data_IF_440289283272
#
_entry.id   IF_440289283272
#
_cell.length_a   1.000
_cell.length_b   1.000
_cell.length_c   1.000
_cell.angle_alpha   90.00
_cell.angle_beta   90.00
_cell.angle_gamma   90.00
#
_symmetry.space_group_name_H-M   'P 1'
#
loop_
_entity.id
_entity.type
_entity.pdbx_description
1 polymer ?
#
# COMPACT_ATOMS: atom_id res chain seq x y z
N UNK A 1 3.79 -33.80 -3.17
CA UNK A 1 3.62 -32.66 -4.42
C UNK A 1 3.06 -31.42 -3.46
N UNK A 2 3.79 -30.42 -3.74
CA UNK A 2 2.99 -29.09 -3.34
C UNK A 2 2.09 -28.53 -4.42
N UNK A 3 0.83 -28.14 -4.18
CA UNK A 3 0.04 -28.01 -5.02
C UNK A 3 0.24 -26.93 -5.70
N UNK A 4 0.12 -26.57 -7.34
CA UNK A 4 0.60 -25.65 -7.54
C UNK A 4 -0.12 -24.42 -7.27
N UNK A 5 1.04 -23.55 -6.74
CA UNK A 5 -0.10 -21.90 -6.85
C UNK A 5 -1.01 -21.38 -8.06
N UNK A 6 -2.06 -21.01 -7.36
CA UNK A 6 -3.03 -20.72 -8.47
C UNK A 6 -2.58 -18.83 -8.25
N UNK A 7 -2.24 -18.42 -7.31
CA UNK A 7 -2.30 -17.10 -7.58
C UNK A 7 -0.98 -16.53 -7.68
N UNK A 8 -0.63 -15.31 -8.27
CA UNK A 8 0.72 -14.66 -7.92
C UNK A 8 0.51 -13.82 -6.15
N UNK A 9 -0.48 -13.10 -6.34
CA UNK A 9 -0.85 -11.91 -5.06
C UNK A 9 -1.74 -12.93 -4.36
N UNK A 10 -1.99 -13.03 -3.19
CA UNK A 10 -3.46 -12.83 -2.39
C UNK A 10 -3.28 -11.53 -1.39
N UNK A 11 -4.14 -10.97 -1.04
CA UNK A 11 -4.16 -9.77 -0.84
C UNK A 11 -5.48 -9.64 0.49
N UNK A 12 -5.05 -9.75 1.57
CA UNK A 12 -5.96 -9.62 2.41
C UNK A 12 -6.00 -8.53 3.35
N UNK A 13 -7.26 -7.07 3.31
CA UNK A 13 -7.88 -6.36 4.13
C UNK A 13 -8.25 -5.44 3.61
N UNK A 14 -8.06 -3.86 3.21
CA UNK A 14 -9.12 -3.01 3.38
C UNK A 14 -9.37 -2.91 1.89
N UNK A 15 -11.00 -2.37 1.59
CA UNK A 15 -11.33 -1.73 0.56
C UNK A 15 -11.73 -0.09 1.34
N UNK A 16 -11.99 0.84 0.58
CA UNK A 16 -13.14 1.85 0.34
C UNK A 16 -13.16 2.42 -0.84
N UNK A 17 -14.68 3.28 -0.12
CA UNK A 17 -15.13 4.01 -1.70
C UNK A 17 -15.45 5.53 -1.19
N UNK A 18 -14.47 6.32 -1.88
CA UNK A 18 -14.21 7.33 -0.89
C UNK A 18 -14.67 8.75 -1.82
N UNK A 19 -14.98 9.68 -1.19
CA UNK A 19 -16.19 11.08 -2.15
C UNK A 19 -14.79 11.71 -1.96
N UNK A 20 -14.02 12.05 -3.34
CA UNK A 20 -13.14 13.42 -3.17
C UNK A 20 -14.10 14.84 -3.50
N UNK A 21 -13.30 15.97 -3.12
CA UNK A 21 -13.91 16.93 -3.19
C UNK A 21 -13.20 18.16 -3.04
N UNK A 22 -12.95 18.25 -4.47
CA UNK A 22 -11.76 19.37 -4.74
C UNK A 22 -11.88 20.93 -4.45
N UNK A 23 -11.58 21.69 -3.67
CA UNK A 23 -11.16 22.86 -3.04
C UNK A 23 -10.28 23.63 -3.94
N UNK A 24 -10.45 24.77 -4.40
CA UNK A 24 -9.88 26.02 -4.70
C UNK A 24 -8.53 26.35 -3.27
N UNK A 25 -8.65 26.33 -1.83
CA UNK A 25 -8.33 26.22 -0.79
C UNK A 25 -9.23 25.50 0.37
N UNK A 26 -8.53 24.81 1.26
CA UNK A 26 -9.17 24.83 2.77
C UNK A 26 -10.18 25.59 2.82
N UNK A 27 -11.30 25.64 3.59
CA UNK A 27 -11.83 26.56 4.40
C UNK A 27 -11.21 26.64 5.62
N UNK A 28 -11.41 28.31 6.43
CA UNK A 28 -11.01 28.38 7.69
C UNK A 28 -11.71 27.63 8.79
N UNK A 29 -11.67 27.81 9.74
CA UNK A 29 -12.09 26.81 11.19
C UNK A 29 -13.63 27.64 10.91
N UNK A 30 -15.21 27.42 10.87
CA UNK A 30 -16.30 27.77 10.87
C UNK A 30 -16.50 28.89 9.98
N UNK A 31 -15.51 28.26 9.07
CA UNK A 31 -15.71 29.09 7.06
C UNK A 31 -16.94 28.32 6.59
N UNK A 32 -16.84 29.11 5.13
CA UNK A 32 -17.94 28.35 3.88
C UNK A 32 -16.77 29.02 2.63
N UNK A 33 -17.07 27.61 2.34
CA UNK A 33 -15.67 28.14 0.44
C UNK A 33 -17.18 27.13 -0.61
N UNK A 34 -17.44 27.62 -1.39
CA UNK A 34 -17.84 26.15 -2.44
C UNK A 34 -16.59 25.38 -3.12
N UNK A 35 -17.30 23.80 -3.31
CA UNK A 35 -16.13 23.08 -3.84
C UNK A 35 -16.33 23.03 -5.68
N UNK A 36 -15.65 22.51 -6.29
CA UNK A 36 -15.14 23.08 -7.69
C UNK A 36 -15.86 21.68 -8.56
N UNK A 37 -15.43 20.32 -7.78
CA UNK A 37 -16.11 19.27 -7.79
C UNK A 37 -16.06 18.03 -6.94
N UNK A 38 -17.02 16.94 -7.26
CA UNK A 38 -17.47 15.91 -6.31
C UNK A 38 -17.33 14.93 -6.96
N UNK A 39 -16.32 13.62 -6.30
CA UNK A 39 -16.14 12.35 -7.58
C UNK A 39 -16.30 11.28 -6.46
N UNK A 40 -17.22 10.43 -7.06
CA UNK A 40 -16.93 8.62 -6.20
C UNK A 40 -15.94 8.35 -6.70
N UNK A 41 -14.74 7.47 -5.42
CA UNK A 41 -14.27 6.89 -6.37
C UNK A 41 -13.59 5.50 -5.41
N UNK A 42 -12.97 4.41 -6.34
CA UNK A 42 -13.34 3.28 -5.00
C UNK A 42 -11.56 3.61 -4.94
N UNK A 43 -11.10 3.14 -3.39
CA UNK A 43 -9.68 2.88 -2.93
C UNK A 43 -9.67 2.10 -1.93
N UNK A 44 -8.71 2.05 -0.60
CA UNK A 44 -8.76 0.81 -0.12
C UNK A 44 -7.50 0.38 0.05
N UNK A 45 -6.18 0.49 0.66
CA UNK A 45 -5.02 0.25 0.82
C UNK A 45 -4.62 -1.25 0.10
N UNK A 46 -5.35 -2.34 0.68
CA UNK A 46 -4.91 -3.56 -0.21
C UNK A 46 -5.83 -3.82 -2.02
N UNK A 47 -6.95 -3.42 -1.69
CA UNK A 47 -8.09 -3.00 -2.82
C UNK A 47 -7.29 -2.85 -3.75
N UNK A 48 -6.38 -1.43 -3.75
CA UNK A 48 -5.77 -0.59 -4.93
C UNK A 48 -4.82 -1.35 -5.26
N UNK A 49 -3.94 -2.33 -4.12
CA UNK A 49 -2.44 -2.63 -4.30
C UNK A 49 -3.37 -3.60 -5.52
N UNK A 50 -3.78 -4.54 -4.89
CA UNK A 50 -4.20 -5.80 -5.91
C UNK A 50 -4.71 -5.29 -7.37
N UNK A 51 -5.47 -3.99 -7.44
CA UNK A 51 -6.17 -3.34 -8.79
C UNK A 51 -4.26 -3.69 -9.46
N UNK A 52 -3.57 -2.65 -8.79
CA UNK A 52 -2.02 -2.22 -9.39
C UNK A 52 -1.37 -3.90 -9.86
N UNK A 53 -1.59 -5.19 -9.41
CA UNK A 53 -0.52 -6.47 -9.24
C UNK A 53 -1.28 -6.70 -10.80
N UNK A 54 -2.86 -6.56 -10.54
CA UNK A 54 -4.02 -7.40 -12.19
C UNK A 54 -3.29 -6.77 -12.83
N UNK A 55 -3.15 -5.10 -13.58
CA UNK A 55 -2.95 -4.56 -13.98
C UNK A 55 -1.63 -4.61 -14.69
N UNK A 56 -0.56 -4.61 -13.85
CA UNK A 56 1.01 -5.16 -14.02
C UNK A 56 1.00 -6.58 -14.52
N UNK A 57 -0.63 -7.30 -14.84
CA UNK A 57 -0.75 -8.46 -15.38
C UNK A 57 -0.42 -10.39 -14.40
N UNK A 58 0.01 -9.94 -13.02
CA UNK A 58 -0.26 -10.66 -12.29
C UNK A 58 -1.79 -11.66 -12.07
N UNK A 59 -1.51 -13.05 -11.70
CA UNK A 59 -3.04 -13.41 -11.30
C UNK A 59 -3.31 -13.11 -9.48
N UNK A 60 -4.25 -12.36 -9.17
CA UNK A 60 -4.78 -11.84 -8.06
C UNK A 60 -6.08 -12.68 -7.21
N UNK A 61 -6.00 -12.36 -6.32
CA UNK A 61 -7.26 -12.94 -5.38
C UNK A 61 -6.95 -11.68 -4.22
N UNK A 62 -8.74 -10.66 -4.02
CA UNK A 62 -9.06 -10.07 -2.68
C UNK A 62 -9.38 -10.43 -1.89
N UNK A 63 -9.36 -11.04 -0.67
CA UNK A 63 -9.96 -11.15 0.76
C UNK A 63 -10.08 -10.14 1.33
N UNK A 64 -11.80 -9.96 1.83
CA UNK A 64 -11.86 -8.37 2.91
C UNK A 64 -13.31 -8.28 2.73
N UNK A 65 -14.09 -7.58 3.58
CA UNK A 65 -15.15 -7.19 3.66
C UNK A 65 -16.03 -6.27 2.68
N UNK A 66 -17.41 -6.27 2.16
CA UNK A 66 -17.67 -5.27 1.50
C UNK A 66 -19.34 -5.23 2.01
N UNK A 67 -19.78 -3.43 2.65
CA UNK A 67 -21.10 -3.07 2.69
C UNK A 67 -21.89 -3.60 1.16
N UNK A 68 -22.92 -4.20 1.18
CA UNK A 68 -24.24 -4.11 0.44
C UNK A 68 -25.02 -2.80 -0.16
N UNK A 69 -24.29 -1.45 0.08
CA UNK A 69 -24.87 -0.03 -0.10
C UNK A 69 -24.50 0.50 -1.21
N UNK A 70 -24.56 1.41 -2.48
CA UNK A 70 -24.27 1.75 -3.70
C UNK A 70 -22.63 1.85 -3.79
N UNK A 71 -22.42 2.17 -2.82
CA UNK A 71 -20.47 2.50 -2.12
C UNK A 71 -19.99 1.03 -2.19
N UNK A 72 -20.23 0.18 -1.86
CA UNK A 72 -19.83 -1.25 -1.69
C UNK A 72 -20.07 -2.02 -3.45
N UNK A 73 -21.26 -1.54 -4.20
CA UNK A 73 -21.58 -1.75 -5.38
C UNK A 73 -20.14 -1.50 -6.36
N UNK A 74 -20.07 0.08 -6.02
CA UNK A 74 -19.25 0.62 -6.95
C UNK A 74 -17.64 0.07 -6.98
N UNK A 75 -17.07 -0.32 -5.71
CA UNK A 75 -16.00 -0.75 -4.90
C UNK A 75 -15.84 -2.35 -5.87
N UNK A 76 -16.95 -3.34 -5.57
CA UNK A 76 -16.95 -4.60 -6.10
C UNK A 76 -16.99 -4.34 -7.88
N UNK A 77 -17.28 -3.69 -8.31
CA UNK A 77 -17.48 -3.34 -9.92
C UNK A 77 -16.04 -2.88 -9.98
N UNK A 78 -15.14 -1.95 -9.50
CA UNK A 78 -14.49 -1.67 -9.63
C UNK A 78 -12.98 -2.97 -9.73
N UNK A 79 -13.39 -3.94 -8.73
CA UNK A 79 -12.55 -5.02 -8.51
C UNK A 79 -13.04 -6.10 -9.89
N UNK A 80 -13.83 -6.56 -10.29
CA UNK A 80 -14.71 -7.81 -11.35
C UNK A 80 -13.78 -6.89 -12.61
N UNK A 81 -13.45 -5.87 -12.80
CA UNK A 81 -13.32 -5.53 -14.07
C UNK A 81 -12.15 -5.31 -14.45
N UNK A 82 -11.63 -5.62 -13.44
CA UNK A 82 -9.61 -5.70 -13.42
C UNK A 82 -9.57 -7.63 -13.76
N UNK A 83 -10.49 -8.36 -13.60
CA UNK A 83 -10.00 -9.82 -13.47
C UNK A 83 -9.78 -10.55 -12.31
N UNK A 84 -9.57 -9.74 -10.93
CA UNK A 84 -9.18 -10.23 -9.69
C UNK A 84 -10.36 -11.32 -9.22
N UNK A 85 -9.86 -12.41 -8.63
CA UNK A 85 -10.52 -13.62 -8.00
C UNK A 85 -11.55 -12.74 -6.58
N UNK A 86 -12.56 -12.92 -6.29
CA UNK A 86 -13.24 -12.52 -5.34
C UNK A 86 -14.30 -13.15 -4.71
N UNK A 87 -14.03 -14.70 -4.96
CA UNK A 87 -14.94 -15.39 -4.33
C UNK A 87 -14.74 -15.71 -2.77
N UNK A 88 -13.82 -14.89 -2.05
CA UNK A 88 -13.73 -15.22 -0.82
C UNK A 88 -14.08 -13.73 -0.06
N UNK A 89 -14.92 -12.83 -0.73
CA UNK A 89 -15.13 -11.26 -0.11
C UNK A 89 -16.62 -11.49 -0.28
N UNK A 90 -16.16 -11.24 2.14
CA UNK A 90 -17.83 -11.25 1.93
C UNK A 90 -18.64 -9.79 2.00
N UNK A 91 -19.61 -10.08 1.39
CA UNK A 91 -20.60 -8.74 1.53
C UNK A 91 -21.42 -8.84 2.67
N UNK A 92 -21.59 -7.75 3.48
CA UNK A 92 -22.30 -7.35 4.81
C UNK A 92 -23.84 -7.00 4.31
N UNK A 93 -24.68 -7.63 4.71
CA UNK A 93 -26.31 -7.20 4.27
C UNK A 93 -26.40 -6.11 5.00
N UNK A 94 -27.55 -5.34 5.39
CA UNK A 94 -27.93 -3.80 5.80
C UNK A 94 -26.42 -3.24 6.65
N UNK A 95 -25.50 -3.09 5.99
CA UNK A 95 -24.25 -2.41 6.44
C UNK A 95 -23.37 -1.56 5.19
N UNK A 96 -23.10 -0.23 5.43
CA UNK A 96 -22.77 0.65 4.53
C UNK A 96 -21.42 0.33 4.39
N UNK A 97 -20.51 0.40 3.00
CA UNK A 97 -19.08 0.07 3.08
C UNK A 97 -18.25 0.94 3.89
N UNK A 98 -17.05 0.96 4.01
CA UNK A 98 -16.22 1.94 4.18
C UNK A 98 -15.70 3.03 3.32
N UNK A 99 -16.16 4.68 4.15
CA UNK A 99 -15.99 5.30 2.91
C UNK A 99 -15.07 6.50 3.77
N UNK A 100 -14.62 7.33 2.87
CA UNK A 100 -13.73 8.71 3.40
C UNK A 100 -14.74 9.47 2.44
N UNK A 101 -14.46 11.12 3.32
CA UNK A 101 -14.51 12.10 2.15
C UNK A 101 -12.92 13.12 2.37
N UNK A 102 -12.44 13.07 1.09
CA UNK A 102 -11.62 13.20 0.85
C UNK A 102 -11.17 15.11 0.60
N UNK A 103 -10.74 16.29 1.23
CA UNK A 103 -11.22 17.42 0.67
C UNK A 103 -9.41 17.70 0.00
N UNK A 104 -9.65 18.06 -0.88
CA UNK A 104 -8.17 18.18 -2.14
C UNK A 104 -8.43 19.45 -2.27
N UNK A 105 -7.63 20.72 -2.15
CA UNK A 105 -6.92 21.32 -2.00
C UNK A 105 -6.09 21.36 -3.56
N UNK A 106 -6.55 21.94 -4.92
CA UNK A 106 -6.02 21.95 -5.86
C UNK A 106 -5.18 22.70 -6.20
N UNK A 107 -4.54 23.66 -5.43
CA UNK A 107 -3.57 24.41 -5.87
C UNK A 107 -2.49 23.94 -5.19
N UNK A 108 -2.13 22.65 -4.32
CA UNK A 108 -0.87 22.35 -4.07
C UNK A 108 -1.35 20.57 -3.55
N UNK A 109 -2.17 20.21 -3.68
CA UNK A 109 -2.60 18.63 -4.56
C UNK A 109 -2.43 18.06 -2.47
N UNK A 110 -2.30 19.12 -1.65
CA UNK A 110 -2.71 18.57 -0.26
C UNK A 110 -3.65 17.92 -0.04
N UNK A 111 -4.03 17.62 0.74
CA UNK A 111 -5.71 16.99 1.16
C UNK A 111 -6.07 16.33 2.73
N UNK A 112 -6.49 16.26 2.70
CA UNK A 112 -7.37 15.81 4.56
C UNK A 112 -8.48 15.18 4.52
N UNK A 113 -8.36 13.87 5.10
CA UNK A 113 -9.31 12.62 5.27
C UNK A 113 -10.39 12.55 6.31
N UNK A 114 -11.11 12.32 5.89
CA UNK A 114 -12.41 12.28 6.96
C UNK A 114 -12.97 10.93 6.60
N UNK A 115 -13.28 9.62 7.70
CA UNK A 115 -12.86 8.47 7.01
C UNK A 115 -14.07 7.82 8.14
N UNK A 116 -15.45 6.84 7.90
CA UNK A 116 -15.82 6.44 8.41
C UNK A 116 -15.64 4.70 8.19
N UNK A 117 -16.21 3.76 9.20
CA UNK A 117 -16.09 2.25 9.21
C UNK A 117 -16.82 1.84 10.21
N UNK A 118 -17.98 1.06 9.56
CA UNK A 118 -18.60 0.31 10.50
C UNK A 118 -18.26 -0.75 10.99
N UNK A 119 -18.34 -1.00 12.39
CA UNK A 119 -18.10 -2.26 12.91
C UNK A 119 -18.13 -3.78 12.67
N UNK A 120 -19.26 -3.78 11.65
CA UNK A 120 -19.75 -4.80 10.81
C UNK A 120 -18.85 -5.30 9.93
N UNK A 121 -18.59 -4.35 9.34
CA UNK A 121 -17.26 -4.73 7.77
C UNK A 121 -15.93 -5.19 8.86
N UNK A 122 -15.86 -5.80 9.64
CA UNK A 122 -14.94 -6.29 10.15
C UNK A 122 -14.73 -7.99 10.02
N UNK A 123 -13.55 -8.15 9.30
CA UNK A 123 -12.86 -9.52 8.84
C UNK A 123 -12.52 -10.32 9.89
N UNK A 124 -13.74 -11.52 9.64
CA UNK A 124 -13.71 -12.70 11.35
C UNK A 124 -12.24 -13.29 10.79
N UNK A 125 -11.25 -13.67 11.79
CA UNK A 125 -10.48 -13.85 11.79
C UNK A 125 -10.62 -15.40 11.50
N UNK A 126 -11.49 -16.13 12.08
CA UNK A 126 -12.49 -17.46 11.68
C UNK A 126 -12.57 -18.06 10.62
N UNK A 127 -12.96 -16.55 9.95
CA UNK A 127 -13.34 -17.09 8.32
C UNK A 127 -12.01 -16.95 7.41
N UNK A 128 -10.96 -16.46 7.71
CA UNK A 128 -9.82 -16.77 7.49
C UNK A 128 -9.62 -18.53 7.10
N UNK A 129 -9.13 -19.24 6.06
CA UNK A 129 -8.67 -20.65 6.20
C UNK A 129 -7.34 -20.64 5.29
N UNK A 130 -6.53 -22.13 5.75
CA UNK A 130 -5.83 -22.29 5.09
C UNK A 130 -5.43 -21.99 3.54
N UNK A 131 -7.01 -23.12 2.86
CA UNK A 131 -6.94 -22.97 1.53
C UNK A 131 -6.69 -21.81 1.15
N UNK A 132 -6.96 -20.79 1.41
CA UNK A 132 -7.35 -19.01 0.87
C UNK A 132 -6.10 -18.57 0.90
N UNK A 133 -5.23 -18.89 1.87
CA UNK A 133 -3.71 -18.30 1.90
C UNK A 133 -2.89 -19.15 1.17
N UNK A 134 -2.86 -20.34 0.95
CA UNK A 134 -1.85 -21.38 0.78
C UNK A 134 -1.89 -21.55 -0.59
N UNK A 135 -2.99 -21.06 -1.33
CA UNK A 135 -3.24 -20.08 -2.99
C UNK A 135 -1.84 -19.45 -3.66
N UNK A 136 -1.74 -18.76 -2.80
CA UNK A 136 -0.66 -17.95 -2.72
C UNK A 136 0.80 -17.72 -3.24
N UNK A 137 1.37 -17.49 -3.93
CA UNK A 137 3.06 -16.89 -4.34
C UNK A 137 3.44 -16.41 -3.28
N UNK A 138 2.44 -14.85 -2.97
CA UNK A 138 2.79 -13.57 -2.18
C UNK A 138 1.59 -13.15 -1.32
N UNK A 139 1.49 -13.12 -0.12
CA UNK A 139 0.54 -12.52 0.64
C UNK A 139 0.71 -10.94 0.67
N UNK A 140 -0.13 -10.21 0.62
CA UNK A 140 -0.09 -8.45 0.40
C UNK A 140 -1.27 -8.67 1.98
N UNK A 141 -0.86 -7.44 3.00
CA UNK A 141 -1.74 -7.53 3.77
C UNK A 141 -1.77 -6.10 4.50
N UNK A 142 -2.73 -5.24 5.24
CA UNK A 142 -2.59 -4.28 6.14
C UNK A 142 -2.70 -4.36 7.29
N UNK A 143 -3.01 -2.77 8.15
CA UNK A 143 -2.91 -3.12 9.57
C UNK A 143 -4.45 -3.18 9.80
N UNK A 144 -5.95 -2.95 8.68
CA UNK A 144 -6.78 -3.12 9.02
C UNK A 144 -6.78 -4.41 9.89
N UNK A 145 -8.44 -4.61 10.70
CA UNK A 145 -8.68 -6.62 10.97
C UNK A 145 -7.74 -6.69 11.50
N UNK A 146 -6.51 -6.13 12.42
CA UNK A 146 -5.36 -7.10 12.74
C UNK A 146 -5.54 -8.25 13.13
N UNK A 147 -6.41 -9.25 13.94
CA UNK A 147 -6.58 -10.44 14.13
C UNK A 147 -6.72 -11.14 13.00
N UNK A 148 -7.81 -11.05 12.04
CA UNK A 148 -7.91 -11.45 10.84
C UNK A 148 -6.25 -11.42 9.73
N UNK A 149 -5.82 -10.17 9.44
CA UNK A 149 -4.54 -10.51 8.90
C UNK A 149 -3.36 -11.22 9.74
N UNK A 150 -3.54 -11.07 10.84
CA UNK A 150 -2.59 -11.57 11.67
C UNK A 150 -2.48 -13.40 11.67
N UNK A 151 -3.93 -14.17 11.90
CA UNK A 151 -3.86 -15.27 10.97
C UNK A 151 -3.35 -15.59 9.70
N UNK A 152 -3.62 -14.91 8.83
CA UNK A 152 -3.60 -14.33 7.28
C UNK A 152 -1.99 -14.70 7.38
N UNK A 153 -1.12 -13.87 8.04
CA UNK A 153 0.55 -13.90 8.21
C UNK A 153 0.89 -15.17 8.43
N UNK A 154 0.32 -15.56 9.64
CA UNK A 154 0.69 -17.04 10.31
C UNK A 154 0.74 -17.77 9.33
N UNK A 155 -0.55 -18.25 8.68
CA UNK A 155 -0.63 -19.06 8.08
C UNK A 155 0.52 -19.36 6.68
N UNK A 156 0.48 -17.73 6.20
CA UNK A 156 1.29 -18.21 5.40
C UNK A 156 3.22 -18.07 5.24
N UNK A 157 3.44 -17.98 6.72
CA UNK A 157 4.56 -18.11 7.40
C UNK A 157 4.77 -19.86 7.27
N UNK A 158 3.72 -20.51 8.05
CA UNK A 158 3.63 -21.87 7.98
C UNK A 158 4.11 -22.41 6.40
N UNK A 159 3.59 -22.07 5.46
CA UNK A 159 3.38 -22.50 4.12
C UNK A 159 4.74 -21.80 3.37
N UNK A 160 5.38 -21.15 4.16
CA UNK A 160 7.15 -20.65 3.36
C UNK A 160 6.47 -19.46 2.31
N UNK A 161 5.04 -18.90 2.59
CA UNK A 161 4.84 -17.98 1.97
C UNK A 161 5.09 -16.51 2.29
N UNK A 162 5.86 -15.49 1.39
CA UNK A 162 6.03 -14.24 1.84
C UNK A 162 5.23 -13.28 2.04
N UNK A 163 5.39 -12.74 3.24
CA UNK A 163 4.41 -11.74 3.62
C UNK A 163 5.07 -10.32 3.42
N UNK A 164 4.09 -9.04 2.19
CA UNK A 164 4.21 -8.10 2.50
C UNK A 164 2.97 -7.51 3.11
N UNK A 165 3.39 -5.94 3.51
CA UNK A 165 2.33 -5.29 5.04
C UNK A 165 2.28 -4.07 4.43
N UNK A 166 1.51 -3.71 4.01
CA UNK A 166 1.19 -2.06 3.96
C UNK A 166 0.73 -1.19 5.94
N UNK A 167 1.36 -0.24 6.18
CA UNK A 167 0.80 0.72 7.28
C UNK A 167 1.32 1.71 7.54
N UNK A 168 0.84 2.49 7.91
CA UNK A 168 0.76 3.85 8.40
C UNK A 168 0.06 4.14 9.23
N UNK A 169 -0.88 3.31 10.41
CA UNK A 169 -1.44 3.59 11.95
C UNK A 169 -0.62 2.61 12.79
N UNK A 170 -0.33 2.80 13.99
CA UNK A 170 -0.54 1.92 14.80
C UNK A 170 -2.03 1.00 15.78
N UNK A 171 -2.39 -0.14 15.41
CA UNK A 171 -3.25 -0.71 16.00
C UNK A 171 -3.06 -1.88 16.57
N UNK A 172 -3.99 -2.02 17.59
CA UNK A 172 -3.60 -2.72 19.10
C UNK A 172 -3.35 -4.48 18.32
N UNK A 173 -2.10 -4.75 18.78
CA UNK A 173 -1.88 -6.72 18.69
C UNK A 173 -1.15 -6.28 17.28
N UNK A 174 -0.63 -5.30 17.00
CA UNK A 174 -0.11 -5.39 15.31
C UNK A 174 1.35 -5.99 15.66
N UNK A 175 2.33 -5.95 16.56
CA UNK A 175 3.36 -6.99 16.70
C UNK A 175 2.89 -8.21 16.38
N UNK A 176 1.42 -9.18 16.50
CA UNK A 176 1.40 -10.16 16.35
C UNK A 176 1.62 -10.33 14.73
N UNK A 177 1.29 -9.21 13.47
CA UNK A 177 1.10 -8.86 12.45
C UNK A 177 2.83 -8.95 12.62
N UNK A 178 3.68 -8.04 12.59
CA UNK A 178 4.93 -7.76 12.70
C UNK A 178 6.03 -9.24 12.62
N UNK A 179 5.28 -10.20 13.48
CA UNK A 179 6.30 -11.00 14.02
C UNK A 179 6.41 -12.31 12.72
N UNK A 180 5.15 -11.69 11.97
CA UNK A 180 4.88 -13.12 10.57
C UNK A 180 5.21 -12.47 9.37
N UNK A 181 5.79 -11.11 9.22
CA UNK A 181 6.11 -10.71 8.00
C UNK A 181 7.77 -10.49 7.39
N UNK A 182 8.02 -10.51 6.34
CA UNK A 182 8.95 -10.44 5.23
C UNK A 182 9.44 -9.37 5.11
N UNK A 183 8.59 -8.35 4.61
CA UNK A 183 8.67 -7.50 4.24
C UNK A 183 7.62 -6.44 4.31
N UNK A 184 8.35 -5.35 5.65
CA UNK A 184 7.38 -4.49 6.16
C UNK A 184 7.53 -3.00 4.76
N UNK A 185 6.72 -2.53 4.53
CA UNK A 185 6.86 -1.06 4.07
C UNK A 185 5.57 0.03 4.32
N UNK A 186 6.32 0.93 5.38
CA UNK A 186 5.55 1.46 6.39
C UNK A 186 5.31 3.19 5.66
N UNK A 187 4.23 3.94 5.84
CA UNK A 187 4.73 5.38 6.30
C UNK A 187 5.57 5.93 6.87
N UNK A 188 6.06 7.33 6.27
CA UNK A 188 7.77 7.27 7.06
C UNK A 188 7.34 8.00 8.58
N UNK A 189 6.31 7.60 9.03
CA UNK A 189 5.59 8.04 10.69
C UNK A 189 6.21 6.75 11.46
N UNK A 190 5.81 5.98 10.85
CA UNK A 190 5.28 4.64 11.55
C UNK A 190 5.96 3.74 12.25
N UNK A 191 8.01 3.20 11.40
CA UNK A 191 8.53 2.80 12.30
C UNK A 191 9.65 3.86 13.16
N UNK A 192 9.50 5.52 13.18
CA UNK A 192 9.32 5.94 14.14
C UNK A 192 8.48 6.07 15.60
N UNK A 193 7.54 6.00 15.38
CA UNK A 193 6.59 5.96 16.26
C UNK A 193 6.24 4.77 16.97
N UNK A 194 6.38 3.24 16.47
CA UNK A 194 6.73 1.51 16.74
C UNK A 194 8.05 1.46 17.49
N UNK A 195 9.37 2.13 17.31
CA UNK A 195 10.49 2.05 18.07
C UNK A 195 10.77 3.31 18.79
N UNK A 196 9.95 4.34 18.81
CA UNK A 196 10.30 5.88 19.45
C UNK A 196 11.60 6.28 18.81
N UNK A 197 12.42 5.54 17.83
CA UNK A 197 13.43 6.04 17.50
C UNK A 197 13.35 7.00 16.21
N UNK A 198 13.67 8.33 16.34
CA UNK A 198 13.55 9.50 15.29
C UNK A 198 14.30 9.95 14.01
N UNK A 199 15.34 8.84 14.46
CA UNK A 199 16.34 8.59 13.01
C UNK A 199 15.88 7.35 12.02
N UNK A 200 15.07 7.58 10.92
CA UNK A 200 14.76 6.52 9.99
C UNK A 200 15.62 5.43 9.90
N UNK A 201 17.20 5.50 9.80
CA UNK A 201 18.12 4.48 9.41
C UNK A 201 17.92 3.59 10.60
N UNK A 202 18.31 4.22 12.12
CA UNK A 202 17.79 3.46 13.15
C UNK A 202 16.67 2.02 13.52
N UNK A 203 15.35 3.38 13.17
CA UNK A 203 14.29 2.95 13.22
C UNK A 203 14.09 1.90 12.11
N UNK A 204 14.36 1.65 11.12
CA UNK A 204 14.19 0.47 10.30
C UNK A 204 15.16 -0.53 10.55
N UNK A 205 16.68 -0.31 11.17
CA UNK A 205 17.38 -1.69 12.00
C UNK A 205 16.65 -1.80 13.07
N UNK A 206 16.29 -1.63 14.09
CA UNK A 206 15.71 -2.29 15.02
C UNK A 206 14.47 -2.75 14.70
N UNK A 207 13.74 -2.40 13.65
CA UNK A 207 12.62 -3.09 13.16
C UNK A 207 12.73 -4.41 12.77
N UNK A 208 14.02 -4.56 11.81
CA UNK A 208 14.53 -5.28 10.81
C UNK A 208 14.83 -6.55 12.16
N UNK A 209 16.00 -6.21 13.24
CA UNK A 209 16.82 -6.62 14.41
C UNK A 209 15.26 -7.58 15.28
N UNK A 210 14.44 -6.87 15.23
CA UNK A 210 13.26 -7.06 16.49
C UNK A 210 12.70 -8.34 16.42
N UNK A 211 11.76 -7.84 14.78
CA UNK A 211 10.95 -8.78 14.17
C UNK A 211 11.97 -9.93 13.11
N UNK A 212 12.86 -9.77 12.85
CA UNK A 212 14.16 -10.99 11.70
C UNK A 212 12.83 -10.75 10.32
N UNK A 213 12.61 -9.49 9.92
CA UNK A 213 11.86 -9.24 9.12
C UNK A 213 13.45 -9.08 7.51
N UNK A 214 13.07 -9.66 6.80
CA UNK A 214 13.94 -9.95 5.38
C UNK A 214 14.46 -8.42 4.64
N UNK A 215 13.13 -7.21 5.07
CA UNK A 215 13.13 -5.89 4.36
C UNK A 215 12.43 -5.16 5.88
N UNK A 216 12.67 -4.15 6.05
CA UNK A 216 12.47 -2.82 6.35
C UNK A 216 12.30 -1.43 5.91
N UNK A 217 11.35 -1.22 5.27
CA UNK A 217 10.86 0.18 4.39
C UNK A 217 10.04 0.94 4.85
N UNK A 218 10.23 2.46 4.30
CA UNK A 218 9.50 3.33 4.67
C UNK A 218 9.44 4.28 3.45
N UNK A 219 7.85 4.64 2.98
CA UNK A 219 8.06 5.39 1.81
C UNK A 219 8.05 7.10 2.64
N UNK A 220 8.81 7.91 1.81
CA UNK A 220 9.05 9.37 2.26
C UNK A 220 8.29 10.47 1.14
N UNK A 221 7.16 9.97 0.64
CA UNK A 221 6.35 10.66 -0.28
C UNK A 221 7.15 11.71 -1.32
N UNK A 222 7.27 12.88 -1.51
CA UNK A 222 7.67 13.51 -2.57
C UNK A 222 9.27 13.56 -2.18
N UNK A 223 9.67 12.51 -1.30
CA UNK A 223 11.32 12.60 -1.30
C UNK A 223 11.79 10.89 -2.24
N UNK A 224 10.68 10.21 -1.93
CA UNK A 224 10.99 8.37 -2.26
C UNK A 224 10.77 7.74 -1.69
N UNK A 225 11.79 6.56 -1.69
CA UNK A 225 11.62 5.91 -0.30
C UNK A 225 13.06 5.19 0.05
N UNK A 226 13.00 4.34 0.92
CA UNK A 226 14.12 4.26 1.97
C UNK A 226 13.53 2.53 2.58
N UNK A 227 14.91 1.50 2.24
CA UNK A 227 14.86 0.17 3.10
C UNK A 227 16.03 -0.59 3.00
N UNK A 228 16.02 -1.01 4.49
CA UNK A 228 17.13 -1.65 4.69
C UNK A 228 16.79 -3.26 3.95
N UNK A 229 17.74 -3.55 3.26
CA UNK A 229 17.46 -4.85 3.15
C UNK A 229 18.84 -5.86 2.64
N UNK A 230 18.90 -7.16 3.33
CA UNK A 230 20.67 -7.56 3.47
C UNK A 230 21.38 -6.72 3.89
N UNK A 231 21.30 -5.90 5.01
CA UNK A 231 21.90 -5.54 5.60
C UNK A 231 22.67 -4.11 5.06
N UNK A 232 21.79 -3.98 3.90
CA UNK A 232 22.27 -2.33 3.36
C UNK A 232 21.05 -1.54 2.90
N UNK A 233 20.84 -0.18 3.40
CA UNK A 233 20.40 0.84 3.05
C UNK A 233 20.13 1.07 1.49
N UNK A 234 18.78 0.99 0.87
CA UNK A 234 18.31 1.27 -0.40
C UNK A 234 17.87 2.41 -0.02
N UNK A 235 18.27 3.61 -1.19
CA UNK A 235 17.21 4.42 -0.99
C UNK A 235 16.75 4.97 -2.71
N UNK A 236 15.35 5.11 -2.99
CA UNK A 236 14.99 5.59 -4.51
C UNK A 236 14.52 7.11 -4.41
N UNK A 237 15.18 8.19 -5.35
CA UNK A 237 13.99 9.12 -4.96
C UNK A 237 12.96 9.20 -5.77
N UNK A 238 11.92 10.01 -5.60
CA UNK A 238 10.90 10.37 -6.19
C UNK A 238 10.47 11.11 -7.22
N UNK A 239 9.84 10.80 -8.82
CA UNK A 239 9.72 11.28 -9.86
C UNK A 239 9.11 12.38 -9.42
N UNK A 240 9.67 13.69 -10.09
CA UNK A 240 8.96 14.86 -10.40
C UNK A 240 7.70 14.94 -11.39
N UNK A 241 6.51 14.93 -11.11
CA UNK A 241 5.74 14.91 -11.87
C UNK A 241 4.51 16.51 -11.66
N UNK A 242 3.94 16.13 -12.54
CA UNK A 242 2.56 17.44 -12.74
C UNK A 242 1.43 16.53 -11.09
N UNK A 243 1.82 16.34 -10.05
CA UNK A 243 1.43 15.92 -9.29
C UNK A 243 -0.54 16.55 -9.13
N UNK A 244 -1.80 15.94 -9.40
CA UNK A 244 -2.96 16.65 -9.08
C UNK A 244 -3.62 16.12 -7.92
N UNK A 245 -3.37 14.68 -7.65
CA UNK A 245 -3.66 13.94 -6.16
C UNK A 245 -3.22 13.20 -5.64
N UNK A 246 -2.52 13.08 -4.44
CA UNK A 246 -1.64 12.27 -3.94
C UNK A 246 -2.53 10.90 -3.06
N UNK A 247 -3.79 10.64 -3.32
CA UNK A 247 -4.54 9.46 -3.01
C UNK A 247 -4.06 8.46 -3.27
N UNK A 248 -4.25 7.68 -2.90
CA UNK A 248 -3.71 6.27 -3.21
C UNK A 248 -2.22 5.85 -3.97
N UNK A 249 -1.17 6.41 -3.89
CA UNK A 249 -0.07 6.79 -4.21
C UNK A 249 0.73 5.52 -3.36
N UNK A 250 0.58 5.60 -2.34
CA UNK A 250 1.03 4.25 -1.17
C UNK A 250 0.22 3.21 -1.33
N UNK A 251 -0.73 2.93 -1.56
CA UNK A 251 -1.48 1.79 -2.20
C UNK A 251 -0.74 1.00 -3.94
N UNK A 252 -0.64 2.14 -4.66
CA UNK A 252 -0.38 1.79 -6.26
C UNK A 252 1.56 1.68 -5.67
N UNK A 253 2.46 2.24 -4.56
CA UNK A 253 3.56 1.88 -4.34
C UNK A 253 3.85 0.54 -4.27
N UNK A 254 2.71 -0.21 -3.05
CA UNK A 254 2.89 -1.79 -2.48
C UNK A 254 2.47 -2.51 -3.63
N UNK A 255 1.38 -2.29 -4.13
CA UNK A 255 1.32 -3.26 -5.57
C UNK A 255 2.52 -3.32 -6.33
N UNK A 256 3.03 -1.96 -6.73
CA UNK A 256 4.35 -2.17 -7.69
C UNK A 256 5.48 -2.94 -7.11
N UNK A 257 5.30 -2.72 -5.67
CA UNK A 257 6.22 -3.42 -5.06
C UNK A 257 6.60 -4.88 -4.86
N UNK A 258 5.43 -5.22 -4.53
CA UNK A 258 4.78 -6.85 -4.58
C UNK A 258 5.28 -6.90 -6.34
N UNK A 259 4.64 -6.42 -7.42
CA UNK A 259 5.19 -7.03 -8.63
C UNK A 259 6.75 -7.26 -8.98
N UNK A 260 7.45 -6.14 -8.05
CA UNK A 260 9.12 -6.54 -7.98
C UNK A 260 9.64 -7.40 -7.88
N UNK A 261 8.54 -7.75 -6.29
CA UNK A 261 9.59 -8.87 -5.71
C UNK A 261 9.15 -10.53 -6.39
N UNK A 262 7.48 -10.84 -6.97
CA UNK A 262 7.68 -11.81 -8.20
C UNK A 262 8.52 -11.42 -9.23
N UNK A 263 8.88 -10.55 -9.96
CA UNK A 263 9.55 -10.25 -10.51
C UNK A 263 10.94 -10.77 -10.70
N UNK A 264 11.43 -11.09 -9.19
CA UNK A 264 12.68 -11.31 -9.06
C UNK A 264 13.81 -9.97 -8.83
N UNK A 265 13.09 -8.85 -8.98
CA UNK A 265 13.85 -7.41 -9.28
C UNK A 265 14.91 -7.60 -7.97
N UNK A 266 16.02 -6.59 -8.23
CA UNK A 266 17.35 -6.19 -6.94
C UNK A 266 15.98 -5.16 -6.12
N UNK A 267 16.24 -5.19 -4.81
CA UNK A 267 15.72 -3.89 -4.10
C UNK A 267 15.97 -2.61 -4.43
N UNK A 268 16.54 -2.08 -5.03
CA UNK A 268 16.98 -1.11 -5.47
C UNK A 268 16.36 -0.49 -7.02
N UNK A 269 15.87 -1.84 -7.78
CA UNK A 269 15.05 -1.31 -9.04
C UNK A 269 13.16 -1.79 -8.15
N UNK A 270 13.09 -2.48 -7.36
CA UNK A 270 11.52 -2.54 -6.78
C UNK A 270 11.42 -1.13 -6.37
N UNK A 271 12.37 -0.72 -5.74
CA UNK A 271 12.09 0.95 -5.09
C UNK A 271 12.03 1.54 -6.31
N UNK A 272 12.30 1.93 -7.45
CA UNK A 272 12.49 3.05 -8.06
C UNK A 272 11.36 2.72 -9.48
N UNK A 273 10.89 1.56 -9.16
CA UNK A 273 9.50 0.94 -10.09
C UNK A 273 8.49 1.12 -9.11
N UNK A 274 8.65 1.03 -8.04
CA UNK A 274 7.18 1.22 -6.92
C UNK A 274 7.20 3.01 -6.87
N UNK A 275 8.01 3.66 -7.12
CA UNK A 275 7.72 4.94 -6.91
C UNK A 275 7.38 5.48 -8.20
N UNK A 276 7.96 5.32 -9.32
CA UNK A 276 7.41 5.46 -10.75
C UNK A 276 5.81 4.60 -11.27
N UNK A 277 5.28 4.09 -10.77
CA UNK A 277 4.04 3.53 -10.10
C UNK A 277 3.19 4.51 -9.73
N UNK A 278 3.53 5.05 -8.18
CA UNK A 278 3.17 5.82 -7.53
C UNK A 278 3.37 7.30 -7.96
N UNK A 279 4.18 7.54 -8.69
CA UNK A 279 4.29 9.38 -9.37
C UNK A 279 3.04 9.40 -10.75
N UNK A 280 3.03 8.21 -11.33
CA UNK A 280 2.08 8.01 -12.33
C UNK A 280 0.30 8.16 -11.88
N UNK A 281 0.47 7.49 -10.71
CA UNK A 281 -0.77 7.36 -9.94
C UNK A 281 -1.17 9.17 -9.79
N UNK A 282 -0.16 9.61 -9.23
CA UNK A 282 -0.46 10.94 -8.61
C UNK A 282 -0.66 12.16 -9.97
N UNK A 283 -0.44 11.73 -10.82
CA UNK A 283 -1.30 12.28 -12.34
C UNK A 283 -2.39 12.34 -13.08
N UNK A 284 -3.54 11.59 -11.88
CA UNK A 284 -4.71 11.35 -11.79
C UNK A 284 -5.31 11.57 -10.98
N UNK A 285 -6.78 11.91 -10.87
CA UNK A 285 -7.19 12.18 -9.32
C UNK A 285 -8.35 10.37 -8.73
N UNK A 286 -8.35 10.64 -7.47
CA UNK A 286 -8.46 9.54 -6.76
C UNK A 286 -7.18 8.25 -6.41
N UNK A 287 -7.74 7.44 -5.70
CA UNK A 287 -6.93 6.71 -5.08
C UNK A 287 -6.17 5.48 -6.30
N UNK A 288 -7.37 5.38 -7.46
CA UNK A 288 -6.60 4.70 -8.89
C UNK A 288 -6.84 5.32 -9.87
N UNK A 289 -6.28 6.79 -9.62
CA UNK A 289 -6.63 8.07 -10.53
C UNK A 289 -5.51 7.52 -12.15
N UNK A 290 -4.52 7.10 -11.82
CA UNK A 290 -3.39 6.90 -12.75
C UNK A 290 -2.78 5.51 -12.87
N UNK A 291 -3.10 4.28 -12.51
CA UNK A 291 -2.42 3.39 -12.57
C UNK A 291 -1.94 2.76 -13.51
N UNK A 292 -0.45 3.56 -13.90
CA UNK A 292 0.41 3.20 -15.16
C UNK A 292 0.43 1.82 -15.66
N UNK A 293 1.18 1.22 -16.73
CA UNK A 293 1.68 0.35 -17.34
C UNK A 293 2.82 -0.21 -17.08
N UNK A 294 3.36 -1.09 -16.85
CA UNK A 294 5.05 -1.54 -16.67
C UNK A 294 5.86 -0.77 -17.87
N UNK A 295 5.49 -0.17 -18.73
CA UNK A 295 6.25 0.90 -19.83
C UNK A 295 6.16 1.94 -19.74
N UNK A 296 5.15 2.62 -19.01
CA UNK A 296 5.03 4.02 -18.88
C UNK A 296 5.93 3.89 -17.46
N UNK A 297 5.73 3.35 -16.81
CA UNK A 297 6.52 3.09 -16.10
C UNK A 297 8.07 3.43 -15.80
N UNK A 298 8.56 2.64 -16.83
CA UNK A 298 10.11 2.42 -17.33
C UNK A 298 10.24 4.02 -18.29
N UNK A 299 9.68 4.28 -19.11
CA UNK A 299 9.63 5.43 -19.61
C UNK A 299 9.84 6.68 -18.79
N UNK A 300 9.13 6.36 -17.38
CA UNK A 300 9.11 7.88 -16.62
C UNK A 300 10.22 7.53 -15.90
N UNK A 301 10.97 6.42 -15.34
CA UNK A 301 12.34 5.81 -15.31
C UNK A 301 13.27 6.59 -15.54
N UNK A 302 13.18 6.39 -17.35
CA UNK A 302 14.32 6.91 -17.89
C UNK A 302 14.66 8.39 -18.31
N UNK A 303 13.71 9.27 -18.15
CA UNK A 303 13.12 10.47 -18.70
C UNK A 303 13.09 11.52 -17.39
N UNK A 304 12.63 11.16 -16.58
CA UNK A 304 11.48 12.34 -15.58
C UNK A 304 13.02 12.22 -14.46
N UNK A 305 12.91 14.24 -14.33
CA UNK A 305 13.70 14.28 -13.09
C UNK A 305 13.38 13.61 -11.75
N UNK A 306 14.35 13.70 -10.84
CA UNK A 306 14.13 12.78 -9.48
C UNK A 306 14.55 14.36 -8.49
N UNK A 307 13.36 13.87 -7.59
CA UNK A 307 14.00 14.61 -6.30
C UNK A 307 14.54 13.92 -5.12
N UNK A 308 15.68 13.97 -5.09
CA UNK A 308 15.76 13.62 -3.76
C UNK A 308 15.53 14.71 -2.06
N UNK A 309 15.85 13.54 -1.47
CA UNK A 309 16.37 14.24 -0.05
C UNK A 309 17.57 13.66 0.36
N UNK A 310 18.22 15.11 0.44
CA UNK A 310 20.11 15.20 0.30
C UNK A 310 20.53 13.91 1.35
N UNK A 311 20.41 14.44 2.55
CA UNK A 311 20.72 13.83 3.56
C UNK A 311 20.88 12.00 3.26
N UNK A 312 19.72 11.49 2.75
CA UNK A 312 19.14 9.98 3.34
C UNK A 312 19.78 9.71 2.23
N UNK A 313 19.58 10.42 0.97
CA UNK A 313 20.83 9.76 -0.06
C UNK A 313 22.06 9.75 -0.04
N UNK A 314 22.74 10.53 0.67
CA UNK A 314 24.42 10.52 1.70
C UNK A 314 24.58 9.39 2.63
N UNK A 315 23.62 9.22 3.21
CA UNK A 315 23.47 8.36 3.88
C UNK A 315 23.79 7.07 3.74
N UNK A 316 22.36 6.48 2.62
CA UNK A 316 22.15 5.57 1.90
C UNK A 316 23.41 5.30 1.23
N UNK A 317 23.91 5.98 0.50
CA UNK A 317 25.37 5.99 -0.22
C UNK A 317 26.52 5.13 0.23
N UNK A 318 26.55 6.02 1.63
CA UNK A 318 28.00 5.66 2.64
C UNK A 318 27.77 4.08 3.04
N UNK A 319 26.56 3.62 3.64
CA UNK A 319 26.15 2.23 4.05
C UNK A 319 26.35 1.18 3.12
N UNK A 320 25.93 2.02 1.87
CA UNK A 320 26.16 0.60 0.92
C UNK A 320 27.75 0.43 0.47
N UNK A 321 28.35 1.52 0.50
CA UNK A 321 30.07 1.21 0.24
C UNK A 321 30.71 0.51 1.87
N UNK A 322 30.21 0.85 3.23
CA UNK A 322 30.87 0.09 3.81
C UNK A 322 30.66 -0.96 4.39
N UNK A 323 29.80 -1.75 3.62
CA UNK A 323 29.41 -3.06 3.79
C UNK A 323 29.97 -4.02 2.64
N UNK A 324 31.25 -3.53 2.07
CA UNK A 324 31.88 -4.24 1.25
C UNK A 324 33.73 -4.29 1.52
N UNK A 325 34.06 -4.13 2.53
CA UNK A 325 35.39 -4.09 3.05
C UNK A 325 35.68 -4.87 4.25
#
# INVERSE_FOLDING_TARGET
MTDPKTFDVVGVGLNATDTLILLNHFPAYAGKVPFTREILSPGGQVASAMITCAKLGLQTKYIGTVGDDERGRVQMESLRTTGINLDDVEVRADCPNQTAYILIDQSTGERTVLWQRSDRLRLDPDSITEEMIASARLLHIDGHDTPAVAKAASIARRHGIPVTVDVDTIYHGFDEVLANIDYLVASSEFPGQWTTERDPFRALSVMEKEYGMKCAAMTLGAHGALALYEGKFHYSPAFVVNCLDTTGAGDIFHGAFCYGLLQGMEMSRILEFANAMAALNCTGIGARGHIGTAEEARALIARAERRQHPEIAHRADVSAKGAGS
#
